data_IF_578338842314
#
_entry.id   IF_578338842314
#
_cell.length_a   1.000
_cell.length_b   1.000
_cell.length_c   1.000
_cell.angle_alpha   90.00
_cell.angle_beta   90.00
_cell.angle_gamma   90.00
#
_symmetry.space_group_name_H-M   'P 1'
#
loop_
_entity.id
_entity.type
_entity.pdbx_description
1 polymer ?
#
# COMPACT_ATOMS: atom_id res chain seq x y z
N UNK A 1 4.14 -12.66 -6.38
CA UNK A 1 4.23 -11.08 -6.46
C UNK A 1 3.77 -10.74 -8.24
N UNK A 2 3.97 -11.81 -9.46
CA UNK A 2 3.67 -11.20 -10.34
C UNK A 2 2.54 -10.34 -10.91
N UNK A 3 1.55 -10.55 -10.72
CA UNK A 3 -0.03 -10.63 -11.06
C UNK A 3 -0.09 -8.68 -10.62
N UNK A 4 0.38 -8.65 -8.91
CA UNK A 4 0.36 -7.64 -8.30
C UNK A 4 1.51 -6.53 -9.20
N UNK A 5 2.34 -7.21 -9.56
CA UNK A 5 3.21 -5.90 -10.66
C UNK A 5 2.30 -5.52 -11.73
N UNK A 6 1.69 -6.53 -12.77
CA UNK A 6 0.79 -6.24 -13.48
C UNK A 6 -0.08 -5.14 -13.27
N UNK A 7 -0.54 -5.14 -12.02
CA UNK A 7 -1.36 -4.25 -11.77
C UNK A 7 -0.90 -2.84 -11.39
N UNK A 8 0.25 -2.72 -11.28
CA UNK A 8 1.00 -1.35 -11.29
C UNK A 8 1.49 -1.38 -9.99
N UNK A 9 1.19 -2.49 -9.26
CA UNK A 9 1.49 -2.12 -7.52
C UNK A 9 2.94 -2.58 -7.43
N UNK A 10 3.49 -2.00 -6.47
CA UNK A 10 4.85 -2.02 -6.05
C UNK A 10 5.01 -3.32 -4.68
N UNK A 11 5.68 -4.53 -4.96
CA UNK A 11 5.83 -5.64 -4.27
C UNK A 11 6.73 -5.99 -3.36
N UNK A 12 6.94 -6.01 -2.13
CA UNK A 12 8.59 -6.52 -1.28
C UNK A 12 7.92 -7.73 -0.74
N UNK A 13 8.55 -8.74 -0.86
CA UNK A 13 8.55 -10.02 -0.39
C UNK A 13 8.72 -9.81 0.93
N UNK A 14 8.28 -10.54 2.06
CA UNK A 14 8.54 -10.68 3.58
C UNK A 14 8.78 -11.91 3.72
N UNK A 15 9.86 -11.93 4.96
CA UNK A 15 9.59 -13.26 5.48
C UNK A 15 7.99 -14.14 6.25
N UNK A 16 8.73 -15.15 5.61
CA UNK A 16 6.66 -16.32 6.16
C UNK A 16 5.87 -16.19 5.48
N UNK A 17 6.36 -15.54 3.63
CA UNK A 17 5.52 -15.76 2.42
C UNK A 17 4.72 -14.37 3.31
N UNK A 18 4.84 -13.45 3.72
CA UNK A 18 4.24 -12.33 3.66
C UNK A 18 4.47 -11.09 2.74
N UNK A 19 4.12 -10.42 2.01
CA UNK A 19 3.56 -9.59 1.10
C UNK A 19 3.75 -7.78 1.77
N UNK A 20 4.50 -7.35 1.26
CA UNK A 20 4.17 -5.74 1.33
C UNK A 20 3.68 -5.47 0.03
N UNK A 21 2.30 -4.76 -0.06
CA UNK A 21 1.88 -4.23 -1.35
C UNK A 21 1.56 -2.88 -1.18
N UNK A 22 2.49 -2.02 -2.04
CA UNK A 22 1.74 -0.19 -2.29
C UNK A 22 0.80 -0.64 -3.46
N UNK A 23 -0.35 0.25 -3.06
CA UNK A 23 -1.50 0.00 -4.33
C UNK A 23 -1.18 1.51 -4.57
N UNK A 24 -1.21 1.37 -5.98
CA UNK A 24 -2.11 2.89 -6.63
C UNK A 24 -2.94 3.09 -6.39
N UNK A 25 -3.56 4.77 -6.53
CA UNK A 25 -4.55 5.40 -6.10
C UNK A 25 -5.81 4.32 -7.40
N UNK A 26 -5.21 4.11 -8.29
CA UNK A 26 -6.26 3.56 -9.12
C UNK A 26 -7.13 2.22 -8.88
N UNK A 27 -6.23 1.22 -7.99
CA UNK A 27 -6.48 0.13 -7.52
C UNK A 27 -7.06 -0.39 -6.36
N UNK A 28 -8.29 -0.27 -6.30
CA UNK A 28 -8.71 -0.52 -5.12
C UNK A 28 -8.66 -1.81 -4.17
N UNK A 29 -8.11 -2.24 -2.86
CA UNK A 29 -8.34 -3.43 -1.74
C UNK A 29 -9.15 -4.75 -2.43
N UNK A 30 -10.35 -4.44 -2.92
CA UNK A 30 -11.43 -5.47 -3.43
C UNK A 30 -10.53 -5.98 -4.35
N UNK A 31 -9.67 -5.20 -5.08
CA UNK A 31 -8.96 -6.04 -6.57
C UNK A 31 -7.76 -7.33 -6.01
N UNK A 32 -7.50 -6.94 -4.80
CA UNK A 32 -6.48 -8.00 -4.19
C UNK A 32 -7.43 -9.06 -3.65
N UNK A 33 -8.55 -9.00 -3.25
CA UNK A 33 -9.28 -10.21 -3.13
C UNK A 33 -10.01 -10.88 -4.06
N UNK A 34 -9.99 -10.47 -5.76
CA UNK A 34 -10.75 -11.11 -6.68
C UNK A 34 -9.46 -11.77 -7.48
N UNK A 35 -8.28 -11.20 -7.21
CA UNK A 35 -7.17 -11.54 -7.74
C UNK A 35 -6.29 -12.80 -7.00
N UNK A 36 -6.48 -12.94 -6.08
CA UNK A 36 -6.78 -14.45 -4.45
C UNK A 36 -7.24 -15.43 -5.06
N UNK A 37 -8.76 -14.60 -5.68
CA UNK A 37 -9.73 -15.97 -5.82
C UNK A 37 -9.50 -16.62 -6.73
N UNK A 38 -9.18 -15.79 -8.55
CA UNK A 38 -9.34 -16.11 -9.58
C UNK A 38 -7.96 -16.71 -9.42
N UNK A 39 -6.90 -16.87 -8.77
CA UNK A 39 -5.41 -17.78 -8.37
C UNK A 39 -5.55 -18.99 -7.11
N UNK A 40 -6.48 -18.84 -6.76
CA UNK A 40 -6.86 -20.10 -5.66
C UNK A 40 -6.23 -19.88 -4.71
N UNK A 41 -5.68 -18.84 -4.70
CA UNK A 41 -4.89 -18.73 -3.66
C UNK A 41 -5.82 -17.96 -1.94
N UNK A 42 -5.36 -18.01 -0.88
CA UNK A 42 -6.00 -17.85 0.58
C UNK A 42 -5.27 -16.17 1.11
N UNK A 43 -5.91 -15.38 1.32
CA UNK A 43 -5.25 -14.32 2.12
C UNK A 43 -5.93 -14.65 3.43
N UNK A 44 -4.83 -14.94 4.64
CA UNK A 44 -5.02 -15.48 5.95
C UNK A 44 -5.09 -14.18 6.44
N UNK A 45 -4.42 -13.24 6.33
CA UNK A 45 -4.27 -11.61 7.08
C UNK A 45 -3.91 -10.65 6.35
N UNK A 46 -4.84 -9.52 5.90
CA UNK A 46 -4.69 -8.67 5.12
C UNK A 46 -4.67 -7.45 6.01
N UNK A 47 -3.47 -6.30 6.08
CA UNK A 47 -3.59 -5.16 6.98
C UNK A 47 -3.51 -3.74 6.07
N UNK A 48 -4.29 -3.08 5.98
CA UNK A 48 -4.16 -2.36 4.87
C UNK A 48 -4.73 -0.98 5.69
N UNK A 49 -3.19 0.11 5.96
CA UNK A 49 -3.29 1.53 6.44
C UNK A 49 -3.02 2.57 5.29
N UNK A 50 -3.68 3.65 5.02
CA UNK A 50 -3.57 4.69 4.15
C UNK A 50 -2.64 5.91 5.18
N UNK A 51 -2.17 5.60 6.62
CA UNK A 51 -1.79 6.45 7.62
C UNK A 51 -0.50 5.85 7.68
N UNK A 52 0.93 5.23 6.34
CA UNK A 52 1.85 4.51 7.02
C UNK A 52 2.61 6.02 8.12
N UNK A 53 3.27 5.65 8.62
CA UNK A 53 4.14 6.60 9.09
C UNK A 53 5.25 7.81 8.63
N UNK A 54 5.24 6.75 7.59
CA UNK A 54 6.47 8.19 6.37
C UNK A 54 5.52 8.51 5.94
N UNK A 55 4.45 8.30 4.94
CA UNK A 55 2.90 9.40 4.89
C UNK A 55 2.32 10.13 6.24
N UNK A 56 2.10 10.05 7.30
CA UNK A 56 1.89 11.10 8.37
C UNK A 56 3.26 11.50 8.95
N UNK A 57 4.64 11.25 8.33
CA UNK A 57 5.74 12.16 8.19
C UNK A 57 5.46 13.45 7.10
N UNK A 58 5.65 12.88 5.96
CA UNK A 58 5.78 13.51 4.55
C UNK A 58 4.65 14.85 4.82
N UNK A 59 3.99 14.28 5.43
CA UNK A 59 2.17 15.43 5.54
C UNK A 59 2.65 16.23 6.59
N UNK A 60 3.20 15.90 7.33
CA UNK A 60 3.17 16.73 8.97
C UNK A 60 4.75 17.79 8.14
N UNK A 61 5.47 16.78 7.65
CA UNK A 61 6.87 17.92 7.20
C UNK A 61 5.67 19.33 6.05
N UNK A 62 5.33 19.16 5.34
CA UNK A 62 4.34 19.43 4.55
C UNK A 62 3.79 20.66 5.28
N UNK A 63 2.83 19.86 5.80
CA UNK A 63 1.75 20.96 6.98
C UNK A 63 2.82 21.95 7.70
N UNK A 64 3.59 21.16 8.56
CA UNK A 64 4.83 22.07 9.45
C UNK A 64 5.47 23.44 8.77
N UNK A 65 5.88 23.02 7.18
CA UNK A 65 6.09 24.13 6.28
C UNK A 65 5.42 25.25 6.15
N UNK A 66 4.20 24.93 5.53
CA UNK A 66 3.16 26.17 5.81
C UNK A 66 3.56 26.99 6.54
N UNK A 67 2.87 26.80 7.66
CA UNK A 67 3.12 27.18 9.01
C UNK A 67 4.37 27.74 9.62
N UNK A 68 5.29 28.00 8.66
CA UNK A 68 6.83 28.49 9.12
C UNK A 68 6.88 29.39 8.05
N UNK A 69 6.31 29.50 6.61
CA UNK A 69 6.49 30.48 5.49
C UNK A 69 5.16 31.28 5.48
N UNK A 70 4.36 31.44 6.55
CA UNK A 70 3.88 32.77 6.95
C UNK A 70 3.82 33.46 7.87
N UNK A 71 5.02 33.68 8.96
CA UNK A 71 6.13 34.45 9.52
C UNK A 71 7.20 35.26 8.93
#
# INVERSE_FOLDING_TARGET
AGALAGLGCEVAELANRRLKVVLTESVAVRELYRLAAERGVQLRRLTSSRDSLEHLFLRAMEEGGEARAGL
#
